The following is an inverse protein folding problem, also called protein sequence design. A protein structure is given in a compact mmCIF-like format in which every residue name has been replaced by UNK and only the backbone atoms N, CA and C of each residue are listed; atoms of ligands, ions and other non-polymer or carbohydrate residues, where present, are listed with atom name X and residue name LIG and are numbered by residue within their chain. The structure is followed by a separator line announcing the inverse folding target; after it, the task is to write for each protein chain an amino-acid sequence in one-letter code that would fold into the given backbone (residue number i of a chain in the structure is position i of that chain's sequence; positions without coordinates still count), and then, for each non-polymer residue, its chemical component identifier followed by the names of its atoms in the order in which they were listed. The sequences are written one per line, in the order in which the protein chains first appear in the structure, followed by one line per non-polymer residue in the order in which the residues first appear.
data_IF_644517535574
#
_entry.id   IF_644517535574
#
_cell.length_a   1.000
_cell.length_b   1.000
_cell.length_c   1.000
_cell.angle_alpha   90.00
_cell.angle_beta   90.00
_cell.angle_gamma   90.00
#
_symmetry.space_group_name_H-M   'P 1'
#
loop_
_entity.id
_entity.type
_entity.pdbx_description
1 polymer ?
#
# COMPACT_ATOMS: atom_id res chain seq x y z
N UNK A 1 49.21 -24.95 49.21
CA UNK A 1 48.51 -24.14 48.80
C UNK A 1 47.61 -24.79 47.57
N UNK A 2 46.59 -24.68 47.70
CA UNK A 2 45.76 -24.28 46.81
C UNK A 2 45.54 -23.34 46.00
N UNK A 3 45.37 -22.99 44.72
CA UNK A 3 45.39 -22.22 43.81
C UNK A 3 43.98 -21.86 43.26
N UNK A 4 43.14 -21.61 43.84
CA UNK A 4 41.25 -21.52 42.67
C UNK A 4 41.70 -20.95 41.72
N UNK A 5 41.29 -21.33 40.84
CA UNK A 5 41.17 -20.60 39.20
C UNK A 5 39.64 -20.14 39.68
N UNK A 6 39.63 -18.96 39.36
CA UNK A 6 38.05 -17.66 38.78
C UNK A 6 38.27 -18.32 37.22
N UNK A 7 36.37 -18.80 37.18
CA UNK A 7 36.05 -18.71 35.87
C UNK A 7 35.06 -17.51 35.46
N UNK A 8 35.65 -16.49 34.55
CA UNK A 8 34.84 -15.22 34.59
C UNK A 8 33.79 -16.14 33.18
N UNK A 9 32.78 -16.10 33.35
CA UNK A 9 31.93 -16.20 33.09
C UNK A 9 31.30 -14.89 32.06
N UNK A 10 31.63 -14.55 30.96
CA UNK A 10 30.92 -13.30 30.27
C UNK A 10 29.76 -13.22 29.43
N UNK A 11 28.53 -13.18 29.83
CA UNK A 11 27.60 -13.06 29.42
C UNK A 11 27.87 -11.73 28.59
N UNK A 12 27.23 -12.92 27.29
CA UNK A 12 26.84 -12.15 25.95
C UNK A 12 25.32 -11.98 26.29
N UNK A 13 25.62 -10.24 26.12
CA UNK A 13 24.47 -9.67 26.06
C UNK A 13 23.46 -9.81 24.84
N UNK A 14 22.93 -10.61 23.95
CA UNK A 14 22.48 -10.59 22.74
C UNK A 14 21.05 -9.18 22.94
N UNK A 15 21.54 -8.26 22.65
CA UNK A 15 20.81 -7.14 22.12
C UNK A 15 19.15 -7.86 21.48
N UNK A 16 18.25 -8.20 21.81
CA UNK A 16 17.12 -8.60 21.03
C UNK A 16 17.05 -7.11 19.75
N UNK A 17 17.07 -7.54 18.75
CA UNK A 17 16.27 -6.64 17.71
C UNK A 17 14.76 -6.07 17.95
N UNK A 18 14.82 -5.50 18.74
CA UNK A 18 13.02 -4.79 19.24
C UNK A 18 12.49 -4.45 17.91
N UNK A 19 11.36 -5.32 17.65
CA UNK A 19 10.31 -4.93 16.63
C UNK A 19 9.68 -3.31 17.01
N UNK A 20 10.09 -2.73 15.79
CA UNK A 20 9.94 -1.09 16.50
C UNK A 20 8.38 -1.06 16.81
N UNK A 21 8.25 -0.30 17.81
CA UNK A 21 7.28 0.13 18.08
C UNK A 21 5.72 0.62 17.48
N UNK A 22 4.66 0.14 17.20
CA UNK A 22 3.91 0.68 16.67
C UNK A 22 3.33 1.65 17.02
N UNK A 23 3.08 2.65 16.09
CA UNK A 23 2.61 4.32 16.79
C UNK A 23 1.26 4.74 15.63
N UNK A 24 0.23 4.44 16.86
CA UNK A 24 -1.10 5.20 16.04
C UNK A 24 -0.77 6.74 16.17
N UNK A 25 -0.64 7.74 14.69
CA UNK A 25 -0.74 9.11 14.34
C UNK A 25 -2.06 9.32 13.72
N UNK A 26 -2.34 10.79 13.02
CA UNK A 26 -3.26 11.34 13.00
C UNK A 26 -2.90 12.67 12.02
N UNK A 27 -3.04 13.31 10.63
CA UNK A 27 -2.80 13.78 9.78
C UNK A 27 -4.08 13.87 8.92
N UNK A 28 -3.91 15.40 8.32
CA UNK A 28 -4.80 15.61 7.26
C UNK A 28 -4.56 14.47 5.95
N UNK A 29 -5.88 14.68 5.36
CA UNK A 29 -5.88 14.29 4.31
C UNK A 29 -6.49 16.07 3.46
N UNK A 30 -6.03 15.91 2.21
CA UNK A 30 -6.39 16.83 1.42
C UNK A 30 -7.56 16.87 0.90
N UNK A 31 -8.48 15.85 1.42
CA UNK A 31 -9.80 15.92 1.36
C UNK A 31 -10.71 16.76 2.26
N UNK A 32 -11.86 17.55 1.68
CA UNK A 32 -12.34 18.61 2.63
C UNK A 32 -12.25 20.23 2.41
N UNK A 33 -12.83 20.71 3.31
CA UNK A 33 -13.03 22.41 3.30
C UNK A 33 -11.10 22.73 3.82
N UNK A 34 -10.56 23.37 3.20
CA UNK A 34 -9.06 24.25 3.57
C UNK A 34 -9.27 24.34 5.27
N UNK A 35 -10.35 25.17 5.92
CA UNK A 35 -10.56 24.95 7.38
C UNK A 35 -10.85 23.81 8.00
N UNK A 36 -11.55 22.74 7.77
CA UNK A 36 -12.46 21.65 7.92
C UNK A 36 -11.79 20.47 7.37
N UNK A 37 -10.17 19.62 7.37
CA UNK A 37 -9.75 18.78 6.31
C UNK A 37 -10.34 17.44 7.35
N UNK A 38 -10.92 16.32 6.64
CA UNK A 38 -10.68 15.23 7.00
C UNK A 38 -9.42 14.96 7.53
N UNK A 39 -8.99 14.59 9.64
CA UNK A 39 -8.39 13.98 9.79
C UNK A 39 -8.19 12.60 9.75
N UNK A 40 -6.92 12.12 8.93
CA UNK A 40 -7.19 10.56 9.20
C UNK A 40 -6.31 9.88 10.08
N UNK A 41 -6.34 8.63 10.14
CA UNK A 41 -5.42 8.16 11.69
C UNK A 41 -4.74 6.90 10.38
N UNK A 42 -3.81 6.84 10.99
CA UNK A 42 -2.57 5.35 10.50
C UNK A 42 -2.21 5.02 11.56
N UNK A 43 -1.22 3.51 11.09
CA UNK A 43 -0.34 3.37 11.86
C UNK A 43 0.90 3.35 11.66
N UNK A 44 1.64 4.22 12.46
CA UNK A 44 3.46 4.07 11.53
C UNK A 44 4.36 3.33 12.49
N UNK A 45 5.27 2.07 11.47
CA UNK A 45 5.97 1.38 12.03
C UNK A 45 7.15 1.81 11.20
N UNK A 46 7.62 2.50 12.36
CA UNK A 46 9.05 2.83 12.35
C UNK A 46 10.17 1.80 12.21
N UNK A 47 11.12 1.93 10.90
CA UNK A 47 12.22 0.79 10.35
C UNK A 47 13.16 1.21 11.79
N UNK A 48 14.35 0.10 12.18
CA UNK A 48 15.39 0.42 12.63
C UNK A 48 16.53 1.13 12.22
N UNK A 49 17.01 2.48 12.58
CA UNK A 49 18.18 2.74 11.84
C UNK A 49 19.75 2.24 12.62
N UNK A 50 20.84 2.60 11.84
CA UNK A 50 21.63 2.56 12.54
C UNK A 50 21.91 3.31 13.36
N UNK A 51 21.61 4.65 13.21
CA UNK A 51 21.83 5.94 14.39
C UNK A 51 20.09 6.15 14.59
N UNK A 52 20.07 6.17 16.01
CA UNK A 52 18.39 6.44 16.20
C UNK A 52 18.08 8.10 15.97
N UNK A 53 17.18 8.17 14.90
CA UNK A 53 16.48 9.14 14.65
C UNK A 53 16.86 9.77 13.19
N UNK A 54 17.72 8.95 12.82
CA UNK A 54 18.52 9.29 11.44
C UNK A 54 17.04 9.02 10.47
N UNK A 55 17.37 9.73 8.99
CA UNK A 55 15.94 9.60 8.22
C UNK A 55 16.13 8.52 7.33
N UNK A 56 15.18 7.82 7.18
CA UNK A 56 14.77 6.36 6.81
C UNK A 56 13.72 6.57 5.68
N UNK A 57 14.42 5.67 4.46
CA UNK A 57 12.72 5.75 3.09
C UNK A 57 11.54 5.21 3.91
N UNK A 58 10.52 6.25 3.37
CA UNK A 58 9.24 5.52 4.05
C UNK A 58 8.06 4.92 3.07
N UNK A 59 7.39 4.13 3.25
CA UNK A 59 6.03 3.96 2.36
C UNK A 59 4.32 3.95 2.93
N UNK A 60 3.75 4.49 1.77
CA UNK A 60 2.24 4.95 2.56
C UNK A 60 1.27 3.66 1.85
N UNK A 61 0.96 2.99 2.96
CA UNK A 61 -0.04 1.41 2.83
C UNK A 61 -1.05 1.84 2.68
N UNK A 62 -1.92 1.48 1.22
CA UNK A 62 -3.29 1.56 1.00
C UNK A 62 -3.93 0.12 1.04
N UNK A 63 -4.59 0.03 2.19
CA UNK A 63 -5.57 -0.80 2.09
C UNK A 63 -6.98 -1.06 0.87
N UNK A 64 -7.40 -2.37 0.90
CA UNK A 64 -8.23 -2.63 -0.25
C UNK A 64 -9.86 -2.25 0.13
N UNK A 65 -10.95 -2.58 -0.11
CA UNK A 65 -12.29 -2.23 -0.05
C UNK A 65 -12.45 -2.94 1.01
N UNK A 66 -11.98 -3.84 1.92
CA UNK A 66 -12.14 -4.13 3.44
C UNK A 66 -11.72 -3.75 4.39
N UNK A 67 -11.36 -2.35 4.07
CA UNK A 67 -10.48 -1.10 5.27
C UNK A 67 -9.04 -2.06 5.77
N UNK A 68 -8.55 -1.04 6.79
CA UNK A 68 -7.23 -1.70 6.84
C UNK A 68 -7.76 -1.99 8.60
N UNK A 69 -8.58 -2.38 9.17
CA UNK A 69 -9.34 -3.01 10.83
C UNK A 69 -10.06 -4.12 10.17
N UNK A 70 -10.09 -5.42 10.84
CA UNK A 70 -11.16 -6.10 10.41
C UNK A 70 -11.91 -6.10 11.65
N UNK A 71 -12.84 -6.66 11.73
CA UNK A 71 -14.04 -6.20 12.39
C UNK A 71 -13.97 -6.48 14.41
N UNK A 72 -12.77 -6.89 14.96
CA UNK A 72 -12.71 -6.68 15.75
C UNK A 72 -11.57 -5.71 16.40
N UNK A 73 -11.34 -4.43 14.88
CA UNK A 73 -10.77 -3.05 15.32
C UNK A 73 -9.06 -3.53 15.37
N UNK A 74 -8.74 -5.05 14.78
CA UNK A 74 -7.15 -5.07 14.74
C UNK A 74 -6.65 -5.01 13.10
N UNK A 75 -5.40 -4.49 13.26
CA UNK A 75 -4.99 -4.05 11.96
C UNK A 75 -5.34 -5.30 11.08
N UNK A 76 -5.38 -6.10 10.01
CA UNK A 76 -5.21 -6.51 9.18
C UNK A 76 -3.77 -7.51 8.93
N UNK A 77 -4.33 -8.94 8.49
CA UNK A 77 -2.88 -9.81 8.35
C UNK A 77 -1.88 -9.05 7.31
N UNK A 78 -2.84 -8.78 6.55
CA UNK A 78 -1.74 -8.09 5.11
C UNK A 78 -0.94 -6.86 5.52
N UNK A 79 -1.86 -5.79 5.97
CA UNK A 79 -1.28 -4.84 6.62
C UNK A 79 -0.15 -4.73 7.35
N UNK A 80 -0.36 -5.89 8.41
CA UNK A 80 1.27 -6.44 9.39
C UNK A 80 2.15 -6.83 8.67
N UNK A 81 1.53 -8.01 7.92
CA UNK A 81 3.04 -8.54 6.98
C UNK A 81 3.55 -8.12 6.03
N UNK A 82 2.71 -7.05 5.64
CA UNK A 82 3.38 -5.79 4.58
C UNK A 82 4.21 -4.69 5.35
N UNK A 83 3.69 -4.54 6.32
CA UNK A 83 4.81 -3.46 7.13
C UNK A 83 5.89 -3.63 7.92
N UNK A 84 5.81 -5.45 8.61
CA UNK A 84 6.79 -5.94 8.43
C UNK A 84 8.07 -6.11 7.48
N UNK A 85 7.52 -6.72 5.72
CA UNK A 85 8.40 -6.44 5.29
C UNK A 85 9.36 -5.49 4.52
N UNK A 86 8.25 -4.07 4.62
CA UNK A 86 9.35 -3.25 4.02
C UNK A 86 10.14 -2.63 4.91
N UNK A 87 10.04 -2.79 6.76
CA UNK A 87 10.57 -2.77 7.87
C UNK A 87 12.06 -3.44 7.76
N UNK A 88 12.04 -4.92 7.21
CA UNK A 88 13.03 -5.30 6.80
C UNK A 88 13.63 -5.68 5.40
N UNK A 89 12.97 -4.68 4.89
CA UNK A 89 13.72 -4.06 3.25
C UNK A 89 14.29 -2.53 3.38
N UNK A 90 14.28 -2.28 4.67
CA UNK A 90 14.88 -0.86 5.69
C UNK A 90 13.95 0.11 5.14
N UNK A 91 12.59 -0.08 5.00
CA UNK A 91 11.71 1.40 4.74
C UNK A 91 10.89 1.23 6.26
N UNK A 92 10.62 2.30 6.37
CA UNK A 92 9.49 2.39 7.55
C UNK A 92 8.30 2.56 6.89
N UNK A 93 7.20 2.08 7.54
CA UNK A 93 5.78 1.87 6.91
C UNK A 93 4.59 3.06 7.08
N UNK A 94 3.97 3.33 6.92
CA UNK A 94 2.59 3.66 7.40
C UNK A 94 1.20 3.53 7.09
N UNK A 95 0.57 2.61 7.42
CA UNK A 95 -0.87 2.25 7.26
C UNK A 95 -1.78 3.37 7.06
N UNK A 96 -2.48 3.70 6.21
CA UNK A 96 -3.45 4.55 6.13
C UNK A 96 -4.77 4.13 6.57
N UNK A 97 -5.46 4.55 6.98
CA UNK A 97 -6.87 4.10 7.64
C UNK A 97 -7.86 5.21 6.82
N UNK A 98 -8.30 5.36 5.42
CA UNK A 98 -9.08 5.90 4.54
C UNK A 98 -10.70 5.90 5.14
N UNK A 99 -11.10 4.81 6.30
CA UNK A 99 -12.10 4.55 5.96
C UNK A 99 -13.00 5.12 7.04
N UNK A 100 -12.84 4.68 8.30
CA UNK A 100 -12.90 4.68 10.23
C UNK A 100 -13.43 6.32 10.32
N UNK A 101 -11.97 7.36 9.40
CA UNK A 101 -12.50 8.49 9.88
C UNK A 101 -13.63 9.08 9.17
N UNK A 102 -14.33 8.59 8.33
CA UNK A 102 -15.47 8.52 7.68
C UNK A 102 -16.68 7.79 8.09
N UNK A 103 -16.56 7.27 9.11
CA UNK A 103 -17.53 6.50 9.83
C UNK A 103 -18.03 5.37 8.26
N UNK A 104 -17.03 4.77 7.60
CA UNK A 104 -17.23 3.05 7.12
C UNK A 104 -16.04 2.51 7.31
N UNK A 105 -16.61 1.03 6.90
CA UNK A 105 -15.55 0.03 7.43
C UNK A 105 -15.32 -0.82 6.89
N UNK A 106 -15.82 -0.14 5.46
CA UNK A 106 -15.36 -1.75 4.47
C UNK A 106 -16.60 -0.75 3.26
N UNK A 107 -16.18 -1.38 2.05
CA UNK A 107 -16.75 -0.63 0.95
C UNK A 107 -17.00 -1.92 -0.64
N UNK A 108 -16.89 -3.35 -0.02
CA UNK A 108 -16.51 -4.22 -0.86
C UNK A 108 -17.83 -4.62 -1.37
N UNK A 109 -19.26 -4.71 -0.67
CA UNK A 109 -20.31 -5.18 -0.71
C UNK A 109 -21.00 -3.39 -1.18
N UNK A 110 -20.68 -2.64 -1.80
CA UNK A 110 -21.40 -1.41 -1.75
C UNK A 110 -21.23 -1.09 -3.65
N UNK A 111 -21.88 -0.84 -4.10
CA UNK A 111 -22.30 -0.54 -5.51
C UNK A 111 -21.38 0.64 -5.63
N UNK A 112 -20.11 0.46 -7.05
CA UNK A 112 -19.50 1.68 -7.21
C UNK A 112 -20.14 3.06 -7.04
N UNK A 113 -21.22 3.40 -8.06
CA UNK A 113 -22.13 4.61 -8.04
C UNK A 113 -22.24 5.14 -6.30
N UNK A 114 -22.83 4.15 -5.44
CA UNK A 114 -23.48 4.37 -4.20
C UNK A 114 -22.19 4.23 -2.81
N UNK A 115 -20.74 4.56 -3.12
CA UNK A 115 -19.80 4.75 -2.19
C UNK A 115 -19.37 5.91 -1.41
N UNK A 116 -19.58 6.16 -0.24
CA UNK A 116 -19.35 6.87 0.29
C UNK A 116 -17.91 7.85 0.57
N UNK A 117 -16.72 6.66 -0.06
CA UNK A 117 -15.68 6.95 -0.04
C UNK A 117 -15.11 6.88 -0.94
N UNK A 118 -14.74 7.48 -2.21
CA UNK A 118 -14.80 7.64 -3.18
C UNK A 118 -13.50 7.54 -3.93
N UNK A 119 -12.93 7.03 -5.15
CA UNK A 119 -11.34 7.11 -5.21
C UNK A 119 -11.09 8.61 -5.46
N UNK A 120 -11.53 9.63 -5.71
CA UNK A 120 -11.19 11.47 -5.45
C UNK A 120 -10.94 11.32 -4.28
N UNK A 121 -11.62 10.96 -2.96
CA UNK A 121 -11.66 11.36 -1.20
C UNK A 121 -10.25 10.45 -1.34
N UNK A 122 -10.02 9.14 -1.45
CA UNK A 122 -9.00 8.29 -1.20
C UNK A 122 -7.31 8.84 -2.05
N UNK A 123 -7.53 9.18 -2.83
CA UNK A 123 -6.13 10.02 -3.64
C UNK A 123 -5.95 11.39 -3.05
N UNK A 124 -6.55 12.49 -2.39
CA UNK A 124 -6.40 13.01 -1.52
C UNK A 124 -6.13 12.75 -0.26
N UNK A 125 -6.19 11.54 0.48
CA UNK A 125 -5.85 10.62 1.25
C UNK A 125 -4.22 10.68 1.04
N UNK A 126 -3.91 10.02 -0.23
CA UNK A 126 -2.97 9.61 -0.63
C UNK A 126 -1.57 10.63 -0.70
N UNK A 127 -2.21 11.68 -1.33
CA UNK A 127 -1.78 13.26 -1.25
C UNK A 127 -0.97 13.63 0.03
N UNK A 128 -2.41 13.75 1.10
CA UNK A 128 -1.91 14.12 2.12
C UNK A 128 -0.86 13.09 3.46
N UNK A 129 -0.95 11.85 2.64
CA UNK A 129 0.06 10.44 3.58
C UNK A 129 1.58 11.07 2.97
N UNK A 130 1.28 11.25 1.74
CA UNK A 130 3.03 11.77 1.09
C UNK A 130 3.16 13.09 1.53
N UNK A 131 2.41 14.04 2.15
CA UNK A 131 3.17 15.38 2.89
C UNK A 131 2.98 15.04 4.40
N UNK A 132 2.71 14.40 4.63
CA UNK A 132 3.02 14.33 6.18
C UNK A 132 3.93 13.04 6.42
N UNK A 133 4.63 12.71 5.76
CA UNK A 133 5.51 11.61 5.52
C UNK A 133 6.74 12.22 5.23
N UNK A 134 6.84 13.34 4.34
CA UNK A 134 7.17 14.50 4.05
C UNK A 134 7.52 15.11 5.09
N UNK A 135 7.36 15.68 5.79
CA UNK A 135 7.24 16.49 7.48
C UNK A 135 7.96 15.76 8.38
N UNK A 136 7.83 14.46 8.12
CA UNK A 136 8.86 13.96 9.62
C UNK A 136 10.13 13.28 9.46
N UNK A 137 10.50 13.73 10.64
CA UNK A 137 12.30 14.17 10.61
C UNK A 137 12.75 13.21 10.58
N UNK A 138 12.37 11.37 11.31
CA UNK A 138 12.88 10.21 10.81
C UNK A 138 12.60 9.83 9.10
N UNK A 139 11.69 10.73 8.54
CA UNK A 139 11.67 10.13 6.74
C UNK A 139 12.32 10.67 6.12
N UNK A 140 13.11 9.97 4.83
CA UNK A 140 13.60 10.83 4.08
C UNK A 140 12.87 11.24 2.78
N UNK A 141 12.19 12.57 2.55
CA UNK A 141 11.07 13.15 1.83
C UNK A 141 11.50 12.71 0.42
N UNK A 142 12.91 12.26 -0.16
CA UNK A 142 13.21 11.66 -1.46
C UNK A 142 12.53 10.67 -1.89
N UNK A 143 12.82 9.95 -0.84
CA UNK A 143 12.26 8.11 -0.57
C UNK A 143 10.83 7.74 -0.45
N UNK A 144 10.01 8.45 -0.82
CA UNK A 144 8.15 7.92 -0.10
C UNK A 144 8.20 7.20 -1.30
N UNK A 145 7.44 5.89 -0.85
CA UNK A 145 6.56 5.13 -1.97
C UNK A 145 5.06 5.35 -1.29
N UNK A 146 4.47 5.10 -2.48
CA UNK A 146 3.01 4.66 -2.65
C UNK A 146 2.73 2.96 -2.66
N UNK A 147 1.98 2.34 -1.71
CA UNK A 147 1.74 0.79 -2.26
C UNK A 147 0.10 1.04 -1.83
N UNK A 148 -0.67 0.05 -2.90
CA UNK A 148 -2.10 0.17 -2.50
C UNK A 148 -2.04 -1.54 -3.08
N UNK A 149 -3.30 -1.82 -2.45
CA UNK A 149 -4.18 -3.21 -2.90
C UNK A 149 -5.86 -2.97 -2.95
N UNK A 150 -6.05 -3.53 -4.37
CA UNK A 150 -7.39 -3.68 -4.96
C UNK A 150 -8.10 -1.98 -5.19
N UNK A 151 -9.02 -1.73 -4.48
CA UNK A 151 -9.29 -0.25 -4.36
C UNK A 151 -8.06 0.25 -3.22
N UNK A 152 -7.37 -0.20 -3.15
CA UNK A 152 -5.76 0.41 -2.27
C UNK A 152 -4.76 0.56 -3.63
N UNK A 153 -4.90 -0.13 -4.35
CA UNK A 153 -4.27 0.12 -6.02
C UNK A 153 -4.90 0.78 -6.53
N UNK A 154 -5.73 0.74 -6.46
CA UNK A 154 -6.98 2.08 -7.49
C UNK A 154 -6.43 2.82 -6.72
N UNK A 155 -6.69 3.55 -5.95
CA UNK A 155 -5.76 4.84 -4.94
C UNK A 155 -4.72 5.25 -5.10
N UNK A 156 -3.76 4.64 -5.45
CA UNK A 156 -2.42 4.59 -6.07
C UNK A 156 -2.07 4.77 -7.39
N UNK A 157 -2.94 4.41 -8.30
CA UNK A 157 -2.59 4.23 -9.71
C UNK A 157 -3.59 5.96 -9.59
N UNK A 158 -4.82 6.50 -9.41
CA UNK A 158 -5.45 7.65 -9.18
C UNK A 158 -3.94 9.24 -8.46
N UNK A 159 -3.52 8.60 -7.55
CA UNK A 159 -2.73 9.35 -7.11
C UNK A 159 -1.30 9.46 -7.57
N UNK A 160 -1.01 9.10 -8.29
CA UNK A 160 0.00 9.27 -9.65
C UNK A 160 -0.09 9.51 -10.79
N UNK A 161 -1.14 9.95 -11.25
CA UNK A 161 -1.77 10.11 -12.58
C UNK A 161 -1.89 11.35 -12.85
N UNK A 162 -0.94 12.20 -13.60
CA UNK A 162 -0.98 13.31 -13.61
C UNK A 162 -1.91 14.22 -14.55
N UNK A 163 -2.87 13.68 -14.96
CA UNK A 163 -4.52 13.44 -15.50
C UNK A 163 -5.34 14.68 -14.50
N UNK A 164 -4.80 14.10 -12.85
CA UNK A 164 -5.33 15.01 -12.09
C UNK A 164 -5.00 16.05 -11.73
N UNK A 165 -5.29 17.36 -11.12
CA UNK A 165 -5.12 18.63 -11.09
C UNK A 165 -4.83 18.58 -9.61
N UNK A 166 -5.03 18.34 -8.77
CA UNK A 166 -4.60 17.86 -7.29
C UNK A 166 -3.11 16.75 -7.27
N UNK A 167 -3.16 15.93 -8.25
CA UNK A 167 -1.76 15.61 -8.22
C UNK A 167 -0.67 16.84 -8.79
N UNK A 168 -0.87 17.34 -9.98
CA UNK A 168 -0.12 18.10 -10.10
C UNK A 168 0.14 19.57 -9.60
N UNK A 169 -0.64 19.77 -8.51
CA UNK A 169 -0.65 20.76 -7.61
C UNK A 169 0.20 20.36 -6.14
N UNK A 170 0.64 18.71 -5.98
CA UNK A 170 1.20 18.64 -4.97
C UNK A 170 2.52 19.05 -4.90
N UNK A 171 2.76 19.24 -3.68
CA UNK A 171 4.05 19.71 -3.12
C UNK A 171 5.10 18.68 -3.10
N UNK A 172 4.80 17.10 -2.67
CA UNK A 172 5.79 16.25 -2.79
C UNK A 172 5.11 15.34 -3.37
N UNK A 173 6.12 14.58 -4.12
CA UNK A 173 5.37 13.96 -4.92
C UNK A 173 6.38 12.30 -4.73
N UNK A 174 5.59 11.42 -4.81
CA UNK A 174 6.09 9.74 -4.14
C UNK A 174 7.06 9.85 -5.40
N UNK A 175 8.84 8.86 -4.68
CA UNK A 175 9.38 8.88 -5.57
C UNK A 175 9.19 7.10 -6.43
N UNK A 176 8.10 6.60 -6.08
CA UNK A 176 7.85 4.86 -6.79
C UNK A 176 6.37 4.86 -6.32
N UNK A 177 5.61 3.87 -6.97
CA UNK A 177 4.25 3.40 -6.72
C UNK A 177 4.12 1.84 -7.18
N UNK A 178 3.45 1.45 -5.96
CA UNK A 178 3.16 -0.14 -6.69
C UNK A 178 1.67 -0.36 -5.80
N UNK A 179 1.00 -0.76 -7.35
CA UNK A 179 -0.46 -1.78 -7.38
C UNK A 179 -1.17 -2.54 -7.38
N UNK A 180 -1.26 -3.61 -6.27
CA UNK A 180 -1.38 -4.83 -6.54
C UNK A 180 -3.05 -5.00 -6.97
N UNK A 181 -3.12 -5.93 -8.07
CA UNK A 181 -4.45 -6.28 -8.57
C UNK A 181 -5.36 -4.88 -8.77
N UNK A 182 -5.08 -3.33 -9.23
CA UNK A 182 -5.84 -2.45 -8.95
C UNK A 182 -6.99 -2.44 -10.00
N UNK A 183 -8.17 -1.61 -9.92
CA UNK A 183 -9.08 -1.31 -11.04
C UNK A 183 -8.47 -0.46 -11.61
N UNK A 184 -8.23 -0.60 -13.30
CA UNK A 184 -7.71 0.17 -13.94
C UNK A 184 -8.64 1.36 -15.10
N UNK A 185 -9.87 0.75 -14.71
CA UNK A 185 -10.55 1.08 -16.00
C UNK A 185 -11.47 2.75 -16.12
N UNK A 186 -11.20 3.72 -14.46
CA UNK A 186 -11.38 4.32 -14.90
C UNK A 186 -9.89 5.33 -14.52
N UNK A 187 -8.88 5.16 -14.67
CA UNK A 187 -7.77 5.91 -15.31
C UNK A 187 -7.11 5.66 -16.24
N UNK A 188 -7.25 4.05 -17.07
CA UNK A 188 -7.37 3.80 -18.41
C UNK A 188 -8.25 5.34 -19.38
N UNK A 189 -9.46 4.92 -19.13
CA UNK A 189 -10.75 5.93 -19.78
C UNK A 189 -10.09 7.53 -19.45
N UNK A 190 -9.21 8.04 -18.28
CA UNK A 190 -8.86 9.32 -17.63
C UNK A 190 -8.09 9.65 -19.04
N UNK A 191 -6.92 8.80 -19.34
CA UNK A 191 -5.62 8.58 -19.93
C UNK A 191 -4.80 8.69 -18.43
N UNK A 192 -3.77 8.31 -18.11
CA UNK A 192 -2.61 7.56 -17.61
C UNK A 192 -1.25 8.30 -17.80
N UNK A 193 -0.67 9.23 -16.61
CA UNK A 193 0.11 9.83 -17.21
C UNK A 193 1.14 9.75 -15.71
N UNK A 194 1.92 9.02 -15.72
CA UNK A 194 2.54 8.77 -14.66
C UNK A 194 3.56 9.87 -13.44
N UNK A 195 3.14 10.15 -12.93
CA UNK A 195 4.44 11.03 -11.57
C UNK A 195 5.89 10.83 -11.51
N UNK A 196 5.54 9.31 -11.13
CA UNK A 196 6.28 8.37 -10.67
C UNK A 196 6.70 6.92 -11.40
N UNK A 197 7.70 6.30 -11.14
CA UNK A 197 8.27 5.03 -11.52
C UNK A 197 6.88 4.02 -10.72
N UNK A 198 5.89 3.18 -11.75
CA UNK A 198 4.96 2.16 -11.17
C UNK A 198 5.30 1.22 -11.68
N UNK A 199 5.02 -0.03 -10.58
CA UNK A 199 4.77 -1.41 -10.79
C UNK A 199 3.19 -1.70 -10.80
N UNK A 200 2.52 -2.25 -11.09
CA UNK A 200 1.18 -3.33 -11.52
C UNK A 200 1.75 -4.70 -11.25
N UNK A 201 0.86 -5.43 -10.01
CA UNK A 201 0.86 -6.43 -9.71
C UNK A 201 -0.54 -7.21 -10.43
N UNK A 202 -0.38 -7.76 -11.29
CA UNK A 202 -2.05 -8.67 -11.36
C UNK A 202 -2.41 -10.10 -11.03
N UNK A 203 -3.34 -10.50 -10.97
CA UNK A 203 -3.72 -11.78 -10.99
C UNK A 203 -4.35 -12.08 -12.29
N UNK A 204 -3.63 -12.99 -13.71
CA UNK A 204 -4.69 -12.98 -14.89
C UNK A 204 -5.66 -13.68 -14.87
N UNK A 205 -6.47 -14.39 -13.56
CA UNK A 205 -7.41 -14.81 -13.64
C UNK A 205 -8.46 -14.05 -12.80
N UNK A 206 -8.06 -12.94 -12.05
CA UNK A 206 -8.43 -11.89 -11.50
C UNK A 206 -10.13 -11.47 -12.37
N UNK A 207 -11.25 -11.69 -11.59
CA UNK A 207 -12.31 -11.59 -12.14
C UNK A 207 -13.47 -10.36 -11.51
N UNK A 208 -12.67 -9.85 -10.74
CA UNK A 208 -12.92 -8.66 -9.61
C UNK A 208 -12.79 -7.30 -10.17
N UNK A 209 -11.23 -7.23 -10.41
CA UNK A 209 -10.59 -5.77 -11.21
C UNK A 209 -9.50 -7.09 -12.57
N UNK A 210 -10.01 -6.68 -13.59
CA UNK A 210 -9.52 -7.31 -14.72
C UNK A 210 -8.58 -7.15 -15.19
N UNK A 211 -7.37 -7.81 -15.53
CA UNK A 211 -5.97 -7.68 -15.70
C UNK A 211 -6.20 -6.51 -16.98
N UNK A 212 -6.97 -7.04 -17.94
CA UNK A 212 -6.88 -6.81 -19.29
C UNK A 212 -6.60 -4.89 -19.50
N UNK A 213 -7.47 -3.91 -18.32
CA UNK A 213 -7.71 -2.76 -18.27
C UNK A 213 -6.04 -2.24 -17.65
N UNK A 214 -5.63 -2.99 -16.93
CA UNK A 214 -4.33 -2.46 -16.33
C UNK A 214 -3.08 -2.59 -17.58
N UNK A 215 -3.53 -4.06 -18.25
CA UNK A 215 -2.05 -4.02 -19.83
C UNK A 215 -2.26 -2.90 -20.72
N UNK A 216 -3.57 -2.50 -20.53
CA UNK A 216 -4.48 -1.36 -22.03
C UNK A 216 -3.69 0.06 -21.02
N UNK A 217 -3.74 0.25 -19.88
CA UNK A 217 -3.15 1.67 -19.04
C UNK A 217 -1.64 1.61 -19.13
N UNK A 218 -1.15 0.49 -19.17
CA UNK A 218 0.77 0.30 -18.83
C UNK A 218 0.68 0.88 -21.02
N UNK A 219 0.21 0.20 -21.71
CA UNK A 219 0.60 0.62 -22.66
C UNK A 219 0.41 1.94 -23.82
N UNK A 220 -0.59 2.65 -22.76
CA UNK A 220 -1.38 3.91 -23.74
C UNK A 220 -0.40 5.00 -22.45
N UNK A 221 -0.01 4.70 -21.15
CA UNK A 221 1.05 5.68 -20.52
C UNK A 221 1.33 6.79 -21.01
N UNK A 222 1.19 7.73 -21.19
CA UNK A 222 2.02 9.21 -21.16
C UNK A 222 3.43 9.39 -20.23
N UNK A 223 4.56 9.31 -20.71
CA UNK A 223 5.55 9.80 -19.83
C UNK A 223 6.23 8.25 -19.75
N UNK A 224 6.87 8.05 -18.48
CA UNK A 224 7.65 6.67 -18.03
C UNK A 224 6.46 5.30 -17.98
N UNK A 225 6.39 4.24 -19.03
CA UNK A 225 5.36 3.29 -19.19
C UNK A 225 5.73 2.85 -17.90
N UNK A 226 4.23 2.42 -17.15
CA UNK A 226 4.47 1.72 -15.88
C UNK A 226 4.69 0.20 -16.34
N UNK A 227 5.61 -0.37 -15.24
CA UNK A 227 6.00 -2.02 -15.17
C UNK A 227 4.04 -2.82 -14.97
N UNK A 228 4.36 -4.05 -15.42
CA UNK A 228 3.51 -4.58 -15.30
C UNK A 228 3.54 -6.23 -15.14
N UNK A 229 3.22 -7.00 -14.15
CA UNK A 229 3.61 -8.51 -13.89
C UNK A 229 2.51 -9.38 -13.50
N UNK A 230 2.45 -10.09 -14.60
CA UNK A 230 1.13 -11.02 -14.15
C UNK A 230 0.69 -12.27 -14.14
N UNK A 231 0.40 -13.18 -12.87
CA UNK A 231 0.33 -13.81 -12.43
C UNK A 231 -0.65 -14.95 -13.09
N UNK A 232 -0.44 -15.99 -13.49
CA UNK A 232 -1.31 -17.01 -14.72
C UNK A 232 -2.10 -18.00 -13.10
N UNK A 233 -3.18 -18.23 -12.97
CA UNK A 233 -4.30 -19.10 -12.38
C UNK A 233 -4.54 -17.87 -10.99
N UNK A 234 -3.86 -16.75 -10.95
CA UNK A 234 -3.75 -15.79 -9.68
C UNK A 234 -5.31 -15.20 -9.77
N UNK A 235 -6.18 -14.94 -8.63
CA UNK A 235 -7.56 -14.47 -8.31
C UNK A 235 -6.90 -13.44 -7.73
N UNK A 236 -8.30 -12.60 -7.47
CA UNK A 236 -8.00 -11.06 -6.75
C UNK A 236 -7.71 -11.88 -5.09
N UNK A 237 -6.87 -10.79 -4.57
CA UNK A 237 -6.56 -11.01 -2.96
C UNK A 237 -5.65 -12.49 -3.05
N UNK A 238 -4.72 -12.93 -3.92
CA UNK A 238 -3.39 -13.69 -4.63
C UNK A 238 -2.97 -13.96 -3.40
N UNK A 239 -2.31 -12.43 -2.66
CA UNK A 239 -0.76 -12.78 -1.98
C UNK A 239 -1.75 -12.86 -0.93
N UNK A 240 -2.89 -13.82 -0.42
CA UNK A 240 -3.29 -14.57 0.80
C UNK A 240 -2.68 -16.08 1.35
N UNK A 241 -3.20 -16.72 2.28
CA UNK A 241 -2.99 -18.06 2.86
C UNK A 241 -4.44 -18.72 2.67
N UNK A 242 -5.33 -17.69 2.15
CA UNK A 242 -7.19 -17.86 2.31
C UNK A 242 -6.92 -18.62 1.14
N UNK A 243 -7.81 -19.96 0.97
CA UNK A 243 -8.11 -20.65 -0.13
C UNK A 243 -8.93 -19.63 -1.40
N UNK A 244 -8.93 -20.40 -2.21
CA UNK A 244 -10.14 -19.19 -3.24
C UNK A 244 -11.33 -19.86 -2.81
N UNK A 245 -12.15 -18.62 -3.30
CA UNK A 245 -13.49 -18.68 -2.69
C UNK A 245 -14.60 -18.18 -3.60
N UNK A 246 -15.88 -17.78 -4.09
CA UNK A 246 -16.80 -16.98 -4.57
C UNK A 246 -17.27 -16.32 -3.38
N UNK A 247 -17.08 -14.85 -3.78
CA UNK A 247 -17.47 -13.70 -2.59
C UNK A 247 -18.82 -13.44 -3.54
N UNK A 248 -20.01 -14.01 -3.15
CA UNK A 248 -21.20 -13.61 -4.12
C UNK A 248 -22.01 -12.10 -3.60
N UNK A 249 -21.64 -11.47 -2.19
CA UNK A 249 -22.35 -10.53 -1.86
C UNK A 249 -21.32 -9.16 -2.69
N UNK A 250 -20.36 -9.59 -3.56
CA UNK A 250 -19.88 -8.25 -4.50
C UNK A 250 -20.78 -7.94 -5.48
N UNK A 251 -21.11 -6.75 -5.66
CA UNK A 251 -21.82 -6.18 -6.89
C UNK A 251 -21.17 -5.85 -7.53
N UNK A 252 -19.84 -5.46 -8.01
CA UNK A 252 -19.08 -5.11 -8.99
C UNK A 252 -17.86 -6.43 -9.65
N UNK A 253 -17.22 -6.41 -10.36
CA UNK A 253 -16.64 -7.20 -10.94
C UNK A 253 -16.76 -7.25 -12.58
N UNK A 254 -15.95 -7.95 -12.77
CA UNK A 254 -16.07 -8.22 -14.50
C UNK A 254 -17.80 -8.83 -14.82
N UNK A 255 -18.24 -9.69 -14.38
CA UNK A 255 -19.51 -10.12 -14.66
C UNK A 255 -20.70 -9.55 -13.53
N UNK A 256 -21.24 -8.50 -13.07
CA UNK A 256 -21.65 -7.85 -11.77
C UNK A 256 -22.86 -8.63 -11.90
N UNK A 257 -22.93 -9.14 -10.18
CA UNK A 257 -24.19 -9.82 -9.63
C UNK A 257 -23.90 -10.86 -9.64
N UNK A 258 -22.64 -11.54 -10.09
CA UNK A 258 -22.52 -13.11 -9.88
C UNK A 258 -21.26 -13.74 -9.35
N UNK A 259 -21.25 -12.15 -8.47
CA UNK A 259 -19.83 -12.43 -7.21
C UNK A 259 -18.25 -12.48 -8.32
N UNK A 260 -17.25 -12.52 -7.22
CA UNK A 260 -16.25 -12.56 -7.85
C UNK A 260 -15.18 -13.54 -6.86
N UNK A 261 -14.40 -14.18 -7.42
CA UNK A 261 -13.29 -15.29 -6.91
C UNK A 261 -12.17 -14.69 -6.54
N UNK A 262 -12.19 -14.45 -5.12
CA UNK A 262 -10.80 -14.35 -3.86
C UNK A 262 -10.27 -15.32 -3.42
N UNK A 263 -8.71 -14.99 -2.93
CA UNK A 263 -8.17 -16.17 -2.15
C UNK A 263 -6.50 -16.39 -3.06
N UNK A 264 -5.79 -16.77 -2.30
CA UNK A 264 -4.39 -16.97 -2.00
C UNK A 264 -3.93 -17.93 -3.47
N UNK A 265 -2.39 -17.14 -4.15
CA UNK A 265 -2.00 -17.73 -5.09
C UNK A 265 -0.64 -18.47 -4.38
N UNK A 266 -0.21 -19.18 -3.65
CA UNK A 266 1.21 -19.15 -2.78
C UNK A 266 2.23 -19.09 -4.11
N UNK A 267 2.78 -19.57 -5.28
CA UNK A 267 3.76 -18.92 -6.14
C UNK A 267 3.08 -17.49 -6.75
N UNK A 268 2.51 -17.09 -7.33
CA UNK A 268 1.91 -15.98 -7.27
C UNK A 268 2.33 -15.03 -6.09
N UNK A 269 1.99 -14.89 -4.85
CA UNK A 269 2.37 -14.06 -3.68
C UNK A 269 4.36 -14.21 -3.63
N UNK A 270 5.22 -15.20 -3.41
CA UNK A 270 5.87 -15.28 -3.21
C UNK A 270 7.08 -14.44 -4.94
N UNK A 271 6.48 -14.66 -5.66
CA UNK A 271 6.83 -13.89 -6.77
C UNK A 271 6.78 -12.63 -7.14
N UNK A 272 5.18 -12.34 -6.26
CA UNK A 272 5.10 -10.41 -6.08
C UNK A 272 5.65 -10.05 -5.28
N UNK A 273 5.84 -10.45 -4.37
CA UNK A 273 6.95 -10.03 -3.44
C UNK A 273 8.68 -10.08 -3.67
N UNK A 274 8.97 -10.81 -4.48
CA UNK A 274 10.34 -10.69 -4.94
C UNK A 274 10.15 -9.66 -6.02
N UNK A 275 9.45 -9.55 -6.85
CA UNK A 275 8.99 -8.98 -7.84
C UNK A 275 9.02 -6.51 -7.04
N UNK A 276 8.01 -7.12 -6.32
CA UNK A 276 8.22 -5.71 -5.26
C UNK A 276 9.55 -5.34 -4.91
N UNK A 277 10.20 -6.46 -3.85
CA UNK A 277 11.46 -5.63 -3.55
C UNK A 277 12.60 -5.44 -4.37
N UNK A 278 12.56 -6.25 -5.80
CA UNK A 278 13.97 -6.10 -6.98
C UNK A 278 12.88 -4.54 -7.44
N UNK A 279 11.90 -4.07 -7.81
CA UNK A 279 11.24 -2.77 -8.17
C UNK A 279 11.66 -1.70 -6.84
N UNK A 280 11.13 -1.73 -5.69
CA UNK A 280 11.29 -0.75 -4.82
C UNK A 280 13.43 -0.47 -4.55
N UNK A 281 14.42 -1.92 -4.16
CA UNK A 281 15.49 -1.51 -4.37
C UNK A 281 16.30 -0.83 -5.68
N UNK A 282 15.47 -1.06 -7.03
CA UNK A 282 16.15 -0.08 -7.89
C UNK A 282 15.92 1.69 -7.58
N UNK A 283 14.37 2.07 -6.50
CA UNK A 283 14.29 3.49 -6.74
C UNK A 283 14.95 3.48 -5.15
N UNK A 284 15.47 3.05 -4.34
CA UNK A 284 16.19 3.26 -3.55
C UNK A 284 17.13 4.43 -3.53
N UNK A 285 18.13 4.45 -4.25
CA UNK A 285 19.45 4.93 -4.76
C UNK A 285 19.33 6.32 -5.00
N UNK A 286 20.13 7.68 -4.66
CA UNK A 286 19.79 8.16 -5.06
C UNK A 286 20.58 8.45 -6.75
#
# INVERSE_FOLDING_TARGET
MRIARAVALCLALVAGVGAGAQERVSFPSLDGAANAPVVLTGLWFAVATASPGAPAPAVALFHGCGGAFDRRGQLTKRMQDYAALFNRAGYSALVVDSLTPRYETELCTQRNGARRVSQSNRRLDALGAVAYLAERADVDPRHIGLIGWSNGGSTVLAATNLRHRDVIAALVQPAFAVAFYPGCEADLKRGYEAVAPLLMLVGQADDWTAAAPCRALAREAGGVPPEIEGYAGAYHGFDSDQPVRLRKDVPNGVNPGQGVHVGGNAAAWRASQARLLEFIGRHRSP
#
